data_IF_641411550111
#
_entry.id   IF_641411550111
#
_cell.length_a   1.000
_cell.length_b   1.000
_cell.length_c   1.000
_cell.angle_alpha   90.00
_cell.angle_beta   90.00
_cell.angle_gamma   90.00
#
_symmetry.space_group_name_H-M   'P 1'
#
loop_
_entity.id
_entity.type
_entity.pdbx_description
1 polymer ?
#
# COMPACT_ATOMS: atom_id res chain seq x y z
N UNK A 1 -28.79 -69.83 -31.00
CA UNK A 1 -30.13 -69.26 -30.43
C UNK A 1 -29.80 -69.32 -28.95
N UNK A 2 -30.42 -67.87 -28.18
CA UNK A 2 -30.37 -67.83 -26.91
C UNK A 2 -31.15 -68.96 -26.03
N UNK A 3 -31.05 -69.19 -24.95
CA UNK A 3 -31.86 -69.97 -24.14
C UNK A 3 -32.72 -69.51 -23.49
N UNK A 4 -33.27 -69.96 -22.77
CA UNK A 4 -34.62 -69.00 -21.83
C UNK A 4 -33.52 -68.72 -20.52
N UNK A 5 -32.91 -69.34 -20.06
CA UNK A 5 -31.56 -68.89 -19.00
C UNK A 5 -30.45 -67.42 -19.23
N UNK A 6 -30.39 -67.35 -20.58
CA UNK A 6 -29.46 -66.64 -21.39
C UNK A 6 -30.40 -64.82 -21.11
N UNK A 7 -31.88 -65.42 -21.52
CA UNK A 7 -32.98 -64.15 -21.66
C UNK A 7 -32.89 -63.98 -20.55
N UNK A 8 -33.65 -64.53 -19.60
CA UNK A 8 -34.29 -64.36 -18.06
C UNK A 8 -32.84 -63.66 -17.30
N UNK A 9 -31.31 -63.82 -17.81
CA UNK A 9 -30.21 -63.06 -17.43
C UNK A 9 -29.84 -61.70 -17.64
N UNK A 10 -30.11 -61.54 -19.19
CA UNK A 10 -30.44 -60.72 -20.07
C UNK A 10 -31.55 -59.27 -18.99
N UNK A 11 -32.69 -59.61 -19.17
CA UNK A 11 -33.60 -59.07 -18.42
C UNK A 11 -33.37 -58.70 -16.92
N UNK A 12 -32.46 -59.12 -16.41
CA UNK A 12 -32.35 -58.89 -14.71
C UNK A 12 -30.96 -57.83 -14.81
N UNK A 13 -30.21 -58.04 -15.68
CA UNK A 13 -28.96 -57.09 -16.30
C UNK A 13 -29.34 -55.76 -16.27
N UNK A 14 -30.35 -56.27 -17.31
CA UNK A 14 -31.15 -54.72 -18.16
C UNK A 14 -32.18 -53.91 -17.07
N UNK A 15 -32.67 -54.38 -16.08
CA UNK A 15 -33.27 -53.75 -15.14
C UNK A 15 -32.08 -53.24 -14.03
N UNK A 16 -31.43 -54.13 -13.80
CA UNK A 16 -30.43 -53.83 -13.10
C UNK A 16 -30.03 -51.95 -12.62
N UNK A 17 -29.61 -52.13 -14.18
CA UNK A 17 -28.52 -51.32 -15.07
C UNK A 17 -29.48 -49.97 -15.48
N UNK A 18 -30.53 -50.20 -15.67
CA UNK A 18 -32.00 -49.28 -15.44
C UNK A 18 -31.93 -48.42 -14.50
N UNK A 19 -32.08 -49.26 -13.38
CA UNK A 19 -32.19 -48.53 -12.34
C UNK A 19 -31.22 -48.01 -11.69
N UNK A 20 -30.02 -47.97 -12.01
CA UNK A 20 -28.87 -47.65 -11.86
C UNK A 20 -28.83 -46.61 -13.09
N UNK A 21 -29.01 -46.01 -13.92
CA UNK A 21 -29.22 -44.98 -14.64
C UNK A 21 -30.19 -44.21 -14.23
N UNK A 22 -31.35 -44.93 -13.64
CA UNK A 22 -32.54 -43.22 -13.53
C UNK A 22 -31.42 -42.86 -11.89
N UNK A 23 -30.69 -43.53 -11.22
CA UNK A 23 -30.08 -42.84 -9.86
C UNK A 23 -28.99 -41.93 -10.28
N UNK A 24 -28.13 -41.97 -11.29
CA UNK A 24 -27.38 -41.29 -11.76
C UNK A 24 -27.94 -40.47 -12.51
N UNK A 25 -28.81 -40.21 -13.44
CA UNK A 25 -29.91 -38.99 -13.76
C UNK A 25 -30.05 -38.07 -12.79
N UNK A 26 -30.51 -38.59 -12.21
CA UNK A 26 -31.33 -37.82 -10.79
C UNK A 26 -29.95 -36.91 -10.04
N UNK A 27 -29.05 -37.84 -9.41
CA UNK A 27 -27.99 -36.64 -8.96
C UNK A 27 -27.03 -35.88 -10.20
N UNK A 28 -27.17 -36.42 -11.18
CA UNK A 28 -26.24 -35.36 -12.24
C UNK A 28 -27.09 -34.49 -12.56
N UNK A 29 -28.77 -34.58 -12.65
CA UNK A 29 -29.37 -33.23 -12.65
C UNK A 29 -29.82 -32.19 -11.64
N UNK A 30 -29.11 -33.03 -10.39
CA UNK A 30 -29.03 -32.43 -9.10
C UNK A 30 -27.88 -30.95 -8.97
N UNK A 31 -26.88 -32.04 -9.47
CA UNK A 31 -25.37 -31.32 -10.11
C UNK A 31 -25.31 -30.46 -11.03
N UNK A 32 -25.91 -30.35 -12.23
CA UNK A 32 -25.86 -29.68 -12.65
C UNK A 32 -26.62 -28.13 -12.64
N UNK A 33 -27.60 -28.31 -11.97
CA UNK A 33 -28.74 -27.23 -11.32
C UNK A 33 -27.83 -26.34 -10.69
N UNK A 34 -27.19 -27.28 -9.34
CA UNK A 34 -26.87 -26.38 -8.25
C UNK A 34 -25.33 -25.85 -8.77
N UNK A 35 -24.72 -26.11 -9.69
CA UNK A 35 -23.22 -26.11 -10.16
C UNK A 35 -23.39 -24.98 -11.02
N UNK A 36 -24.35 -25.36 -12.34
CA UNK A 36 -24.10 -24.64 -13.88
C UNK A 36 -25.19 -23.74 -13.74
N UNK A 37 -26.30 -23.55 -12.38
CA UNK A 37 -26.98 -22.44 -12.41
C UNK A 37 -27.77 -21.68 -13.81
N UNK A 38 -28.41 -20.75 -13.56
CA UNK A 38 -28.73 -19.30 -14.85
C UNK A 38 -27.84 -20.08 -16.15
N UNK A 39 -28.48 -20.73 -17.17
CA UNK A 39 -27.75 -20.12 -18.15
C UNK A 39 -27.10 -18.96 -18.48
N UNK A 40 -28.06 -17.39 -18.27
CA UNK A 40 -27.94 -16.55 -18.92
C UNK A 40 -26.49 -15.87 -18.16
N UNK A 41 -25.99 -16.23 -17.26
CA UNK A 41 -24.73 -15.83 -16.02
C UNK A 41 -23.28 -16.39 -16.62
N UNK A 42 -23.54 -17.74 -17.61
CA UNK A 42 -22.14 -18.23 -17.65
C UNK A 42 -22.10 -17.76 -19.03
N UNK A 43 -20.52 -17.83 -19.48
CA UNK A 43 -20.26 -16.94 -20.53
C UNK A 43 -18.99 -18.48 -21.22
N UNK A 44 -18.37 -17.86 -22.09
CA UNK A 44 -17.51 -18.54 -22.86
C UNK A 44 -17.42 -20.13 -23.16
N UNK A 45 -16.05 -21.16 -22.52
CA UNK A 45 -16.01 -22.57 -22.62
C UNK A 45 -17.06 -22.84 -21.47
N UNK A 46 -17.26 -22.48 -20.56
CA UNK A 46 -17.77 -23.15 -19.30
C UNK A 46 -19.65 -22.92 -19.89
N UNK A 47 -20.27 -22.31 -20.38
CA UNK A 47 -20.93 -21.92 -20.99
C UNK A 47 -21.88 -22.88 -21.92
N UNK A 48 -20.73 -23.55 -22.96
CA UNK A 48 -20.71 -24.24 -23.85
C UNK A 48 -20.94 -25.60 -23.55
N UNK A 49 -20.54 -25.51 -22.63
CA UNK A 49 -19.98 -27.34 -21.70
C UNK A 49 -21.57 -27.09 -21.44
N UNK A 50 -22.14 -26.53 -20.35
CA UNK A 50 -22.71 -26.55 -19.90
C UNK A 50 -24.58 -26.49 -20.60
N UNK A 51 -24.11 -26.02 -21.30
CA UNK A 51 -25.52 -25.96 -22.98
C UNK A 51 -25.41 -27.73 -23.57
N UNK A 52 -24.06 -27.76 -23.50
CA UNK A 52 -23.96 -29.31 -23.98
C UNK A 52 -24.39 -30.20 -23.30
N UNK A 53 -24.15 -30.51 -21.92
CA UNK A 53 -24.65 -30.80 -20.49
C UNK A 53 -26.24 -30.70 -20.40
N UNK A 54 -26.43 -30.25 -20.36
CA UNK A 54 -28.04 -29.99 -20.61
C UNK A 54 -28.89 -30.49 -21.73
N UNK A 55 -28.15 -30.57 -23.54
CA UNK A 55 -29.13 -31.12 -24.26
C UNK A 55 -28.86 -32.72 -24.07
N UNK A 56 -27.83 -33.55 -23.83
CA UNK A 56 -27.10 -34.72 -23.78
C UNK A 56 -28.22 -34.98 -22.09
N UNK A 57 -28.56 -34.20 -21.28
CA UNK A 57 -29.02 -34.81 -20.51
C UNK A 57 -30.64 -35.31 -20.23
N UNK A 58 -31.07 -34.32 -21.61
CA UNK A 58 -32.65 -34.33 -22.25
C UNK A 58 -32.48 -35.87 -22.89
N UNK A 59 -31.51 -36.18 -23.45
CA UNK A 59 -31.65 -37.53 -24.74
C UNK A 59 -31.37 -38.74 -24.16
N UNK A 60 -30.40 -38.67 -22.77
CA UNK A 60 -30.32 -39.59 -21.58
C UNK A 60 -31.54 -39.85 -21.10
N UNK A 61 -32.61 -38.56 -20.81
CA UNK A 61 -33.91 -39.28 -20.32
C UNK A 61 -35.01 -39.81 -21.21
N UNK A 62 -34.26 -39.54 -22.07
CA UNK A 62 -35.62 -40.08 -23.54
C UNK A 62 -35.30 -41.65 -23.34
N UNK A 63 -34.03 -41.64 -23.42
CA UNK A 63 -33.35 -43.15 -23.68
C UNK A 63 -33.59 -43.92 -22.27
N UNK A 64 -33.40 -43.78 -21.25
CA UNK A 64 -33.95 -44.31 -19.85
C UNK A 64 -35.53 -44.55 -20.33
N UNK A 65 -36.23 -43.56 -20.24
CA UNK A 65 -37.74 -44.19 -20.94
C UNK A 65 -38.17 -45.13 -22.06
N UNK A 66 -37.23 -44.81 -22.87
CA UNK A 66 -37.12 -46.12 -24.21
C UNK A 66 -37.21 -47.21 -23.58
N UNK A 67 -35.75 -47.31 -22.33
CA UNK A 67 -35.23 -48.49 -21.85
C UNK A 67 -36.36 -49.25 -21.03
N UNK A 68 -36.78 -48.31 -20.21
CA UNK A 68 -38.15 -48.97 -19.73
C UNK A 68 -39.43 -49.27 -20.05
N UNK A 69 -40.10 -48.74 -21.54
CA UNK A 69 -41.04 -49.05 -22.01
C UNK A 69 -40.70 -50.17 -22.72
N UNK A 70 -39.33 -50.67 -23.04
CA UNK A 70 -38.87 -52.41 -23.66
C UNK A 70 -39.12 -53.03 -22.44
N UNK A 71 -38.60 -52.50 -21.24
CA UNK A 71 -39.03 -53.55 -20.45
C UNK A 71 -39.81 -54.27 -19.26
N UNK A 72 -40.77 -53.09 -20.27
CA UNK A 72 -42.04 -53.22 -19.20
C UNK A 72 -42.99 -54.13 -20.55
N UNK A 73 -42.51 -54.30 -21.96
CA UNK A 73 -43.05 -54.65 -22.92
C UNK A 73 -42.52 -56.37 -22.71
N UNK A 74 -41.25 -56.31 -22.10
CA UNK A 74 -40.33 -57.67 -22.18
C UNK A 74 -41.02 -58.15 -20.92
N UNK A 75 -41.24 -57.70 -19.89
CA UNK A 75 -42.69 -57.99 -19.07
C UNK A 75 -43.64 -58.58 -19.12
N UNK A 76 -44.36 -57.70 -19.91
CA UNK A 76 -45.63 -58.62 -20.62
C UNK A 76 -45.50 -59.42 -21.36
N UNK A 77 -44.64 -60.10 -21.82
CA UNK A 77 -44.47 -60.85 -22.78
C UNK A 77 -44.03 -62.49 -22.08
N UNK A 78 -43.07 -62.10 -21.39
CA UNK A 78 -42.71 -63.36 -20.02
C UNK A 78 -43.69 -63.44 -19.53
N UNK A 79 -44.93 -63.37 -19.01
CA UNK A 79 -45.49 -63.35 -18.42
C UNK A 79 -45.39 -64.21 -16.79
N UNK A 80 -46.50 -64.26 -16.02
CA UNK A 80 -46.77 -65.08 -14.43
C UNK A 80 -45.93 -66.41 -14.51
N UNK A 81 -46.05 -67.31 -16.28
CA UNK A 81 -45.85 -68.97 -16.16
C UNK A 81 -44.37 -69.47 -15.68
N UNK A 82 -44.10 -70.84 -15.17
CA UNK A 82 -43.73 -71.00 -15.30
C UNK A 82 -42.65 -71.75 -16.29
N UNK A 83 -43.42 -71.68 -17.26
CA UNK A 83 -42.71 -72.52 -18.77
C UNK A 83 -43.16 -71.28 -19.90
N UNK A 84 -42.03 -71.28 -20.16
CA UNK A 84 -41.64 -70.15 -21.48
C UNK A 84 -41.78 -70.96 -22.87
N UNK A 85 -42.53 -71.24 -23.83
CA UNK A 85 -42.62 -72.11 -24.97
C UNK A 85 -41.50 -71.11 -25.60
N UNK A 86 -40.92 -72.05 -26.78
CA UNK A 86 -40.00 -71.27 -27.47
C UNK A 86 -40.43 -70.54 -28.55
N UNK A 87 -41.74 -69.80 -28.87
CA UNK A 87 -41.94 -69.13 -29.93
C UNK A 87 -41.81 -67.70 -28.98
N UNK A 88 -42.32 -67.80 -27.72
CA UNK A 88 -42.08 -66.61 -26.95
C UNK A 88 -40.77 -66.17 -26.36
N UNK A 89 -39.86 -67.35 -26.01
CA UNK A 89 -38.44 -67.10 -26.25
C UNK A 89 -38.28 -66.30 -27.28
N UNK A 90 -38.48 -66.58 -28.24
CA UNK A 90 -37.68 -66.21 -29.62
C UNK A 90 -38.06 -64.64 -29.79
N UNK A 91 -39.22 -64.68 -29.40
CA UNK A 91 -40.18 -63.05 -29.65
C UNK A 91 -39.16 -62.11 -28.54
N UNK A 92 -39.04 -62.39 -27.17
CA UNK A 92 -38.26 -62.02 -25.86
C UNK A 92 -36.87 -61.78 -26.34
N UNK A 93 -36.45 -62.69 -27.47
CA UNK A 93 -35.00 -62.33 -27.85
C UNK A 93 -35.19 -61.30 -29.44
N UNK A 94 -36.04 -61.35 -29.89
CA UNK A 94 -36.15 -60.53 -31.14
C UNK A 94 -36.30 -58.83 -30.47
N UNK A 95 -37.32 -58.85 -29.07
CA UNK A 95 -37.45 -57.66 -28.61
C UNK A 95 -35.91 -56.83 -28.21
N UNK A 96 -35.58 -58.04 -27.58
CA UNK A 96 -34.00 -57.34 -26.93
C UNK A 96 -33.09 -57.07 -28.00
N UNK A 97 -33.33 -57.92 -29.31
CA UNK A 97 -32.44 -58.01 -30.27
C UNK A 97 -32.42 -56.53 -31.47
N UNK A 98 -34.02 -56.15 -30.90
CA UNK A 98 -34.86 -55.13 -31.71
C UNK A 98 -33.58 -53.66 -31.94
N UNK A 99 -33.07 -53.48 -32.72
CA UNK A 99 -32.53 -51.82 -32.58
C UNK A 99 -34.00 -50.98 -32.93
N UNK A 100 -34.44 -50.26 -31.92
CA UNK A 100 -35.49 -49.47 -31.85
C UNK A 100 -35.31 -48.36 -32.95
N UNK A 101 -36.15 -48.85 -34.00
CA UNK A 101 -36.82 -48.01 -34.83
C UNK A 101 -36.32 -45.95 -34.96
N UNK A 102 -36.01 -45.62 -33.68
CA UNK A 102 -36.14 -44.46 -33.37
C UNK A 102 -34.95 -43.59 -33.97
N UNK A 103 -34.80 -42.87 -34.34
CA UNK A 103 -33.50 -41.37 -35.07
C UNK A 103 -32.78 -41.46 -34.02
N UNK A 104 -31.70 -41.91 -34.50
CA UNK A 104 -30.20 -41.75 -33.58
C UNK A 104 -29.94 -40.33 -33.12
N UNK A 105 -30.02 -39.83 -31.92
CA UNK A 105 -29.85 -38.44 -31.50
C UNK A 105 -28.80 -37.54 -32.33
N UNK A 106 -28.90 -36.71 -32.60
CA UNK A 106 -28.09 -36.04 -33.25
C UNK A 106 -26.96 -35.29 -32.91
N UNK A 107 -26.31 -36.35 -31.79
CA UNK A 107 -25.16 -35.55 -31.18
C UNK A 107 -24.23 -36.94 -30.54
N UNK A 108 -24.46 -38.08 -31.13
CA UNK A 108 -23.71 -39.40 -30.59
C UNK A 108 -22.34 -39.25 -31.52
N UNK A 109 -21.10 -38.63 -30.77
CA UNK A 109 -19.96 -37.98 -31.60
C UNK A 109 -19.53 -39.94 -31.67
N UNK A 110 -18.92 -40.12 -32.72
CA UNK A 110 -18.49 -41.23 -33.02
C UNK A 110 -17.01 -41.74 -32.29
N UNK A 111 -17.53 -42.35 -30.81
CA UNK A 111 -15.99 -41.96 -30.54
C UNK A 111 -15.51 -43.85 -31.04
N UNK A 112 -14.55 -44.18 -31.52
CA UNK A 112 -14.20 -44.89 -31.74
C UNK A 112 -14.10 -46.37 -32.08
N UNK A 113 -14.40 -46.51 -33.09
CA UNK A 113 -14.74 -48.14 -33.33
C UNK A 113 -13.05 -49.18 -32.63
N UNK A 114 -13.25 -49.83 -32.15
CA UNK A 114 -12.14 -50.73 -31.75
C UNK A 114 -12.51 -51.75 -30.56
N UNK A 115 -12.67 -52.91 -31.07
CA UNK A 115 -12.74 -54.07 -30.25
C UNK A 115 -14.38 -54.66 -30.49
N UNK A 116 -15.16 -54.92 -31.46
CA UNK A 116 -15.67 -55.87 -31.45
C UNK A 116 -16.25 -57.07 -30.32
N UNK A 117 -16.66 -56.58 -29.66
CA UNK A 117 -16.92 -57.65 -28.48
C UNK A 117 -18.17 -58.83 -28.93
N UNK A 118 -17.88 -59.65 -29.12
CA UNK A 118 -19.03 -60.69 -30.06
C UNK A 118 -20.19 -61.20 -28.79
N UNK A 119 -21.53 -60.54 -29.57
CA UNK A 119 -22.56 -61.14 -28.75
C UNK A 119 -23.24 -59.71 -27.60
N UNK A 120 -23.13 -58.65 -27.48
CA UNK A 120 -23.52 -57.53 -26.94
C UNK A 120 -24.85 -57.68 -27.48
N UNK A 121 -26.17 -57.76 -26.39
CA UNK A 121 -27.19 -57.20 -27.06
C UNK A 121 -27.58 -55.94 -27.47
N UNK A 122 -27.99 -55.37 -28.31
CA UNK A 122 -28.51 -54.08 -28.37
C UNK A 122 -29.06 -53.31 -27.87
N UNK A 123 -29.89 -53.54 -26.78
CA UNK A 123 -30.49 -52.49 -25.25
C UNK A 123 -29.28 -52.92 -24.45
N UNK A 124 -28.46 -53.67 -24.01
CA UNK A 124 -27.27 -53.41 -22.75
C UNK A 124 -26.34 -52.41 -23.89
N UNK A 125 -26.09 -52.94 -24.78
CA UNK A 125 -25.26 -51.81 -25.73
C UNK A 125 -25.56 -49.87 -25.36
N UNK A 126 -26.59 -50.04 -25.47
CA UNK A 126 -27.53 -49.36 -25.15
C UNK A 126 -27.40 -48.14 -23.78
N UNK A 127 -27.96 -49.30 -23.15
CA UNK A 127 -27.64 -48.72 -21.59
C UNK A 127 -25.78 -48.30 -20.84
N UNK A 128 -25.41 -49.16 -21.60
CA UNK A 128 -23.67 -49.08 -21.18
C UNK A 128 -23.27 -47.67 -21.85
N UNK A 129 -23.95 -47.14 -23.17
CA UNK A 129 -23.46 -46.60 -23.58
C UNK A 129 -24.29 -44.77 -23.34
N UNK A 130 -25.27 -45.11 -22.33
CA UNK A 130 -26.03 -44.32 -21.66
C UNK A 130 -25.18 -43.88 -20.53
N UNK A 131 -24.72 -45.06 -19.70
CA UNK A 131 -23.69 -45.08 -18.36
C UNK A 131 -22.75 -44.19 -18.48
N UNK A 132 -22.34 -44.59 -19.81
CA UNK A 132 -20.47 -44.16 -20.06
C UNK A 132 -21.42 -42.16 -20.60
N UNK A 133 -22.20 -41.95 -21.01
CA UNK A 133 -22.79 -40.73 -21.91
C UNK A 133 -22.85 -39.87 -19.66
N UNK A 134 -23.87 -40.47 -19.29
CA UNK A 134 -23.66 -39.95 -17.97
C UNK A 134 -22.01 -39.65 -17.00
N UNK A 135 -21.32 -40.24 -17.20
CA UNK A 135 -20.04 -40.66 -16.81
C UNK A 135 -19.07 -39.11 -17.12
N UNK A 136 -18.97 -38.92 -18.39
CA UNK A 136 -18.78 -37.73 -19.36
C UNK A 136 -18.92 -36.70 -19.04
N UNK A 137 -20.47 -36.24 -18.68
CA UNK A 137 -21.21 -35.32 -18.37
C UNK A 137 -20.63 -34.93 -16.68
N UNK A 138 -20.86 -36.01 -15.79
CA UNK A 138 -20.36 -35.61 -14.37
C UNK A 138 -18.58 -35.06 -14.81
N UNK A 139 -17.82 -35.79 -15.01
CA UNK A 139 -16.62 -35.71 -15.27
C UNK A 139 -16.57 -34.05 -16.30
N UNK A 140 -17.53 -33.49 -16.93
CA UNK A 140 -17.21 -31.92 -17.51
C UNK A 140 -18.08 -31.35 -16.25
N UNK A 141 -19.36 -31.86 -15.41
CA UNK A 141 -19.21 -30.69 -14.14
C UNK A 141 -18.62 -30.92 -13.34
N UNK A 142 -17.45 -32.08 -12.90
CA UNK A 142 -16.76 -31.84 -12.10
C UNK A 142 -15.70 -30.94 -12.23
N UNK A 143 -15.12 -30.92 -14.02
CA UNK A 143 -14.24 -29.97 -13.96
C UNK A 143 -14.61 -28.61 -13.80
N UNK A 144 -15.79 -27.87 -14.02
CA UNK A 144 -16.07 -26.70 -13.64
C UNK A 144 -16.32 -26.40 -12.24
N UNK A 145 -16.78 -27.16 -11.42
CA UNK A 145 -16.39 -27.54 -10.33
C UNK A 145 -15.13 -27.03 -9.60
N UNK A 146 -14.20 -27.81 -9.89
CA UNK A 146 -12.51 -28.16 -9.43
C UNK A 146 -12.12 -26.82 -9.96
N UNK A 147 -12.21 -26.25 -11.03
CA UNK A 147 -11.90 -24.63 -11.63
C UNK A 147 -12.14 -23.76 -10.90
N UNK A 148 -13.59 -23.84 -10.37
CA UNK A 148 -14.53 -22.93 -9.93
C UNK A 148 -13.62 -22.66 -8.37
N UNK A 149 -13.40 -23.79 -7.21
CA UNK A 149 -13.03 -24.23 -6.33
C UNK A 149 -11.50 -23.47 -6.50
N UNK A 150 -10.75 -23.72 -7.09
CA UNK A 150 -9.50 -23.46 -7.39
C UNK A 150 -9.33 -22.08 -7.66
N UNK A 151 -9.77 -21.15 -8.41
CA UNK A 151 -9.86 -19.80 -8.57
C UNK A 151 -10.57 -19.24 -6.86
N UNK A 152 -11.41 -19.78 -6.38
CA UNK A 152 -12.38 -19.52 -5.20
C UNK A 152 -10.35 -19.58 -4.01
N UNK A 153 -9.87 -20.54 -3.89
CA UNK A 153 -9.46 -20.28 -2.71
C UNK A 153 -7.85 -19.95 -3.01
N UNK A 154 -7.72 -19.58 -4.67
CA UNK A 154 -6.97 -18.57 -4.79
C UNK A 154 -7.39 -16.99 -4.59
N UNK A 155 -8.40 -16.38 -4.71
CA UNK A 155 -8.78 -14.90 -4.35
C UNK A 155 -8.92 -15.50 -2.76
N UNK A 156 -9.76 -16.10 -1.96
CA UNK A 156 -9.66 -16.00 -0.83
C UNK A 156 -8.69 -14.84 0.83
N UNK A 157 -7.33 -15.64 0.54
CA UNK A 157 -6.36 -14.72 0.56
C UNK A 157 -6.32 -13.45 0.34
N UNK A 158 -6.74 -13.20 -0.59
CA UNK A 158 -6.59 -11.60 -1.25
C UNK A 158 -7.46 -10.65 -0.44
N UNK A 159 -9.01 -11.54 -0.60
CA UNK A 159 -9.80 -10.74 0.03
C UNK A 159 -10.05 -10.90 1.89
N UNK A 160 -9.18 -11.80 2.30
CA UNK A 160 -9.02 -11.42 3.43
C UNK A 160 -8.06 -10.28 4.44
N UNK A 161 -6.76 -9.56 3.45
CA UNK A 161 -5.77 -9.04 3.13
C UNK A 161 -6.61 -7.57 2.94
N UNK A 162 -7.79 -7.89 2.02
CA UNK A 162 -8.55 -6.52 1.75
C UNK A 162 -9.36 -6.26 2.74
N UNK A 163 -9.99 -7.22 3.56
CA UNK A 163 -11.26 -6.48 4.41
C UNK A 163 -9.69 -6.42 5.90
N UNK A 164 -8.78 -6.91 6.08
CA UNK A 164 -7.92 -6.14 7.15
C UNK A 164 -7.56 -4.81 6.95
N UNK A 165 -7.25 -4.59 5.33
CA UNK A 165 -6.82 -3.51 5.10
C UNK A 165 -7.88 -1.93 5.58
N UNK A 166 -9.26 -2.58 5.10
CA UNK A 166 -10.21 -1.83 4.76
C UNK A 166 -10.40 -1.59 6.47
N UNK A 167 -10.91 -2.34 7.07
CA UNK A 167 -10.96 -2.31 9.13
C UNK A 167 -9.70 -1.56 9.60
N UNK A 168 -8.56 -1.32 9.10
CA UNK A 168 -7.51 -0.75 9.52
C UNK A 168 -7.80 1.06 8.83
N UNK A 169 -8.21 0.52 7.90
CA UNK A 169 -8.10 2.02 6.96
C UNK A 169 -9.98 3.53 7.83
N UNK A 170 -10.66 1.96 8.31
CA UNK A 170 -11.98 2.41 8.94
C UNK A 170 -11.30 2.98 10.50
N UNK A 171 -10.58 2.39 11.32
CA UNK A 171 -10.10 2.07 12.48
C UNK A 171 -9.50 4.13 12.16
N UNK A 172 -8.57 4.19 11.51
CA UNK A 172 -7.81 5.39 10.72
C UNK A 172 -8.98 6.83 10.57
N UNK A 173 -10.54 6.57 10.63
CA UNK A 173 -11.39 7.74 10.05
C UNK A 173 -11.35 7.75 8.76
N UNK A 174 -10.79 7.09 7.64
CA UNK A 174 -10.83 6.94 6.26
C UNK A 174 -12.00 6.90 5.90
N UNK A 175 -12.64 7.46 4.90
CA UNK A 175 -14.17 7.00 4.39
C UNK A 175 -13.58 5.90 2.57
N UNK A 176 -14.21 5.20 2.62
CA UNK A 176 -14.37 4.62 1.74
C UNK A 176 -15.19 4.42 0.54
N UNK A 177 -14.80 5.76 -0.43
CA UNK A 177 -15.50 5.65 -1.28
C UNK A 177 -16.27 4.73 -2.17
N UNK A 178 -17.41 4.71 -2.41
CA UNK A 178 -18.20 3.35 -3.51
C UNK A 178 -19.21 2.50 -2.65
N UNK A 179 -20.25 2.29 -0.69
CA UNK A 179 -20.25 1.48 -0.69
C UNK A 179 -22.42 1.51 -1.21
N UNK A 180 -22.55 3.49 -1.34
CA UNK A 180 -23.48 3.78 -2.01
C UNK A 180 -23.98 3.85 -3.51
N UNK A 181 -24.69 2.88 -4.20
CA UNK A 181 -25.19 3.59 -5.19
C UNK A 181 -25.75 5.18 -5.26
N UNK A 182 -24.77 5.76 -5.48
CA UNK A 182 -25.61 7.01 -5.82
C UNK A 182 -27.18 6.89 -6.42
N UNK A 183 -28.20 6.48 -5.67
CA UNK A 183 -29.27 6.94 -6.32
C UNK A 183 -29.44 7.90 -7.41
N UNK A 184 -29.17 8.10 -8.26
CA UNK A 184 -29.85 9.62 -9.02
C UNK A 184 -31.61 9.36 -8.99
N UNK A 185 -31.83 9.91 -7.63
CA UNK A 185 -33.40 10.65 -7.38
C UNK A 185 -33.84 10.89 -9.19
N UNK A 186 -35.03 10.19 -9.50
CA UNK A 186 -35.48 10.45 -10.75
C UNK A 186 -35.58 11.93 -10.29
N UNK A 187 -35.31 13.01 -10.97
CA UNK A 187 -35.27 14.44 -10.85
C UNK A 187 -35.86 14.12 -12.41
N UNK A 188 -37.50 14.86 -12.31
CA UNK A 188 -38.07 15.18 -13.33
C UNK A 188 -37.65 15.90 -14.48
N UNK A 189 -37.76 15.47 -15.33
CA UNK A 189 -37.36 16.48 -16.84
C UNK A 189 -38.83 17.75 -16.47
N UNK A 190 -37.93 18.94 -15.93
CA UNK A 190 -38.41 20.34 -16.15
C UNK A 190 -37.83 21.18 -17.76
N UNK A 191 -38.32 20.69 -18.34
CA UNK A 191 -37.90 21.30 -19.77
C UNK A 191 -38.22 22.95 -19.67
N UNK A 192 -37.27 23.74 -19.32
CA UNK A 192 -37.44 24.99 -19.63
C UNK A 192 -36.46 25.13 -20.50
N UNK A 193 -36.82 26.51 -21.45
CA UNK A 193 -35.96 26.87 -22.56
C UNK A 193 -35.99 28.52 -22.43
N UNK A 194 -34.58 28.42 -22.99
CA UNK A 194 -34.16 30.06 -23.44
C UNK A 194 -33.08 30.04 -23.30
N UNK A 195 -31.93 30.17 -24.43
CA UNK A 195 -32.10 31.14 -25.59
C UNK A 195 -31.26 32.92 -24.78
N UNK A 196 -30.00 32.95 -24.83
CA UNK A 196 -30.05 34.55 -25.34
C UNK A 196 -28.32 33.83 -25.38
N UNK A 197 -27.92 34.75 -26.85
CA UNK A 197 -27.21 34.75 -27.11
C UNK A 197 -25.95 36.16 -26.88
N UNK A 198 -24.62 35.54 -27.11
CA UNK A 198 -23.90 36.95 -27.28
C UNK A 198 -22.96 37.58 -25.82
N UNK A 199 -21.57 37.18 -25.88
CA UNK A 199 -21.07 38.23 -26.79
C UNK A 199 -19.26 37.79 -26.72
N UNK A 200 -18.66 38.37 -27.85
CA UNK A 200 -17.59 38.30 -27.88
C UNK A 200 -16.69 39.38 -27.64
N UNK A 201 -15.42 39.43 -27.07
CA UNK A 201 -14.56 40.88 -26.28
C UNK A 201 -13.01 40.01 -26.65
N UNK A 202 -12.73 40.56 -27.23
CA UNK A 202 -11.03 40.76 -27.63
C UNK A 202 -10.51 41.96 -27.09
N UNK A 203 -9.77 42.35 -26.28
CA UNK A 203 -8.68 43.34 -26.04
C UNK A 203 -7.52 42.88 -25.16
N UNK A 204 -6.06 42.22 -25.90
CA UNK A 204 -5.06 43.08 -26.19
C UNK A 204 -4.83 44.02 -25.04
N UNK A 205 -3.30 44.01 -25.33
CA UNK A 205 -2.20 45.01 -24.98
C UNK A 205 -2.08 46.08 -23.16
N UNK A 206 -1.02 45.18 -22.63
CA UNK A 206 -0.88 45.94 -21.46
C UNK A 206 0.40 45.88 -20.48
N UNK A 207 1.32 45.69 -21.43
CA UNK A 207 2.66 45.23 -20.79
C UNK A 207 3.32 46.70 -19.53
N UNK A 208 3.44 46.30 -18.72
CA UNK A 208 4.39 47.41 -17.16
C UNK A 208 5.31 46.56 -16.90
N UNK A 209 6.24 47.09 -16.67
CA UNK A 209 7.63 46.97 -16.16
C UNK A 209 7.75 47.61 -14.54
N UNK A 210 8.02 46.35 -13.73
CA UNK A 210 8.97 47.10 -12.43
C UNK A 210 7.80 47.21 -10.95
N UNK A 211 8.79 46.51 -9.97
CA UNK A 211 8.89 47.29 -8.70
C UNK A 211 8.41 46.08 -7.80
N UNK A 212 9.29 45.28 -6.82
CA UNK A 212 9.42 44.13 -6.23
C UNK A 212 8.32 44.76 -4.93
N UNK A 213 7.74 43.83 -4.92
CA UNK A 213 6.82 43.97 -3.27
C UNK A 213 6.49 42.36 -3.10
N UNK A 214 7.25 41.30 -2.29
CA UNK A 214 6.61 40.43 -1.83
C UNK A 214 5.62 40.47 -0.62
N UNK A 215 4.84 41.11 -1.25
CA UNK A 215 3.50 40.97 -0.03
C UNK A 215 2.70 39.49 -0.19
N UNK A 216 3.46 38.86 1.21
CA UNK A 216 2.43 37.38 1.50
C UNK A 216 1.07 37.79 1.55
N UNK A 217 0.42 37.32 0.15
CA UNK A 217 -0.68 37.32 -0.26
C UNK A 217 -1.27 36.07 1.10
N UNK A 218 -1.74 36.66 2.19
CA UNK A 218 -2.44 36.23 2.85
C UNK A 218 -4.34 35.76 2.77
N UNK A 219 -4.10 35.00 1.19
CA UNK A 219 -5.97 34.47 0.85
C UNK A 219 -5.47 33.16 0.53
N UNK A 220 -6.43 32.52 0.54
CA UNK A 220 -6.04 30.48 0.40
C UNK A 220 -6.49 30.14 2.17
N UNK A 221 -6.65 30.40 3.20
CA UNK A 221 -7.59 29.32 3.71
C UNK A 221 -8.59 28.30 2.86
N UNK A 222 -8.12 28.12 1.86
CA UNK A 222 -9.19 27.14 1.22
C UNK A 222 -9.01 25.80 1.70
N UNK A 223 -10.15 24.95 2.02
CA UNK A 223 -10.59 23.94 2.82
C UNK A 223 -9.59 22.93 1.94
N UNK A 224 -8.60 22.64 3.01
CA UNK A 224 -7.70 21.50 2.42
C UNK A 224 -8.86 20.36 2.94
N UNK A 225 -9.35 20.22 1.20
CA UNK A 225 -10.57 18.83 1.35
C UNK A 225 -9.22 18.22 1.22
N UNK A 226 -8.51 17.28 2.57
CA UNK A 226 -7.61 16.27 2.43
C UNK A 226 -8.61 14.91 1.78
N UNK A 227 -8.62 14.32 0.47
CA UNK A 227 -9.40 13.41 0.06
C UNK A 227 -9.15 12.10 0.96
N UNK A 228 -10.61 12.08 1.74
CA UNK A 228 -10.47 10.91 2.56
C UNK A 228 -10.53 9.64 2.30
N UNK A 229 -10.14 9.97 0.87
CA UNK A 229 -10.03 8.12 -0.17
C UNK A 229 -8.51 7.82 -0.17
N UNK A 230 -8.67 6.21 0.30
CA UNK A 230 -7.45 5.57 0.02
C UNK A 230 -7.53 5.01 -2.07
N UNK A 231 -7.12 6.04 -3.12
CA UNK A 231 -7.59 5.59 -4.51
C UNK A 231 -6.67 3.90 -4.73
N UNK A 232 -6.01 3.61 -4.13
CA UNK A 232 -5.01 2.21 -3.94
C UNK A 232 -6.09 1.06 -3.73
N UNK A 233 -7.04 1.92 -2.30
CA UNK A 233 -7.99 0.63 -1.90
C UNK A 233 -9.21 0.26 -2.48
N UNK A 234 -9.88 1.51 -3.82
CA UNK A 234 -10.76 1.22 -3.95
C UNK A 234 -10.28 0.55 -5.41
N UNK A 235 -9.30 0.59 -6.12
CA UNK A 235 -8.88 0.18 -7.43
C UNK A 235 -8.30 -1.94 -7.05
N UNK A 236 -7.60 -1.68 -5.75
CA UNK A 236 -8.23 -3.12 -5.58
C UNK A 236 -9.30 -3.93 -4.88
N UNK A 237 -10.20 -2.95 -4.90
CA UNK A 237 -11.42 -3.57 -4.70
C UNK A 237 -12.49 -3.84 -5.90
N UNK A 238 -12.19 -2.89 -6.90
CA UNK A 238 -12.83 -3.20 -8.11
C UNK A 238 -11.58 -4.27 -8.78
N UNK A 239 -10.87 -4.67 -8.54
CA UNK A 239 -10.01 -5.57 -9.52
C UNK A 239 -10.44 -6.88 -8.58
N UNK A 240 -10.45 -7.28 -7.60
CA UNK A 240 -11.29 -8.16 -6.67
C UNK A 240 -12.77 -8.84 -7.16
N UNK A 241 -13.31 -7.52 -7.31
CA UNK A 241 -14.79 -7.92 -7.87
C UNK A 241 -14.95 -7.94 -9.51
N UNK A 242 -13.99 -7.30 -10.30
CA UNK A 242 -14.06 -8.07 -11.60
C UNK A 242 -13.51 -9.59 -11.60
N UNK A 243 -12.57 -9.93 -10.88
CA UNK A 243 -12.24 -11.28 -10.89
C UNK A 243 -13.32 -12.51 -10.01
N UNK A 244 -14.12 -12.13 -8.85
CA UNK A 244 -14.90 -12.73 -8.35
C UNK A 244 -16.45 -13.01 -9.37
N UNK A 245 -16.30 -11.66 -10.61
CA UNK A 245 -17.15 -12.14 -12.02
C UNK A 245 -16.79 -12.84 -12.87
N UNK A 246 -15.81 -12.37 -12.81
CA UNK A 246 -14.81 -13.17 -14.23
C UNK A 246 -14.86 -14.66 -14.05
N UNK A 247 -14.80 -15.37 -12.67
CA UNK A 247 -14.65 -16.75 -12.14
C UNK A 247 -16.58 -17.54 -11.74
N UNK A 248 -17.12 -16.46 -11.68
CA UNK A 248 -18.72 -17.15 -11.45
C UNK A 248 -19.32 -17.34 -12.75
N UNK A 249 -18.99 -16.33 -14.33
CA UNK A 249 -19.03 -16.34 -15.31
C UNK A 249 -18.41 -17.68 -16.30
N UNK A 250 -17.31 -17.56 -15.78
CA UNK A 250 -16.76 -18.49 -17.19
C UNK A 250 -15.26 -18.96 -16.02
N UNK A 251 -15.37 -19.97 -14.82
CA UNK A 251 -14.46 -20.36 -14.86
C UNK A 251 -13.00 -21.40 -15.25
N UNK A 252 -13.61 -21.82 -16.27
CA UNK A 252 -12.77 -22.74 -17.29
C UNK A 252 -11.63 -21.85 -18.03
N UNK A 253 -12.34 -20.57 -18.44
CA UNK A 253 -11.34 -19.80 -18.97
C UNK A 253 -10.88 -18.36 -18.34
N UNK A 254 -10.81 -18.34 -17.20
CA UNK A 254 -10.10 -17.02 -16.01
C UNK A 254 -8.54 -16.73 -16.40
N UNK A 255 -8.28 -15.62 -16.93
CA UNK A 255 -7.04 -15.17 -17.92
C UNK A 255 -6.33 -15.26 -16.32
N UNK A 256 -5.14 -15.70 -16.29
CA UNK A 256 -4.14 -15.73 -15.32
C UNK A 256 -3.63 -14.61 -15.07
N UNK A 257 -3.39 -13.62 -15.75
CA UNK A 257 -3.23 -11.77 -15.72
C UNK A 257 -4.95 -11.44 -14.68
N UNK A 258 -5.52 -11.99 -14.93
CA UNK A 258 -6.43 -11.35 -13.74
C UNK A 258 -6.50 -11.37 -12.67
N UNK A 259 -6.15 -12.48 -12.26
CA UNK A 259 -6.58 -12.85 -11.27
C UNK A 259 -4.75 -12.34 -10.28
N UNK A 260 -3.85 -12.30 -11.43
CA UNK A 260 -2.18 -11.59 -10.53
C UNK A 260 -2.64 -10.17 -10.87
N UNK A 261 -3.34 -9.31 -11.67
CA UNK A 261 -3.79 -8.27 -11.23
C UNK A 261 -4.44 -7.77 -10.12
N UNK A 262 -4.96 -8.88 -9.36
CA UNK A 262 -6.18 -7.95 -8.15
C UNK A 262 -4.67 -8.19 -7.39
N UNK A 263 -3.37 -8.67 -6.84
CA UNK A 263 -2.17 -8.74 -6.48
C UNK A 263 -1.74 -7.73 -6.87
N UNK A 264 -1.40 -7.28 -7.38
CA UNK A 264 -0.61 -6.39 -8.09
C UNK A 264 -1.81 -4.83 -7.27
N UNK A 265 -2.98 -4.34 -7.79
CA UNK A 265 -3.85 -3.65 -7.13
C UNK A 265 -3.65 -3.51 -5.78
N UNK A 266 -3.30 -4.93 -5.17
CA UNK A 266 -3.43 -4.75 -3.50
C UNK A 266 -2.59 -4.36 -2.66
N UNK A 267 -1.09 -5.07 -3.42
CA UNK A 267 -0.13 -4.40 -2.94
C UNK A 267 -0.20 -2.88 -2.54
N UNK A 268 0.28 -2.08 -3.60
CA UNK A 268 -0.05 -0.66 -3.56
C UNK A 268 -0.63 -0.13 -2.09
N UNK A 269 -2.23 -0.89 -2.01
CA UNK A 269 -3.14 -0.45 -1.02
C UNK A 269 -3.11 -0.93 0.07
N UNK A 270 -2.33 -2.25 0.54
CA UNK A 270 -1.44 -2.82 1.59
C UNK A 270 -0.19 -1.30 2.38
N UNK A 271 0.87 -1.19 1.36
CA UNK A 271 1.21 -0.34 1.78
C UNK A 271 0.94 0.87 2.16
N UNK A 272 -0.16 1.83 1.44
CA UNK A 272 -0.61 2.68 1.87
C UNK A 272 -1.70 2.86 3.14
N UNK A 273 -2.36 1.65 3.37
CA UNK A 273 -2.58 2.11 4.64
C UNK A 273 -1.93 1.21 5.80
N UNK A 274 -0.72 0.92 5.77
CA UNK A 274 0.16 0.70 6.27
C UNK A 274 0.89 1.98 6.93
N UNK A 275 1.44 2.52 5.59
CA UNK A 275 2.41 3.72 6.27
C UNK A 275 0.59 4.66 6.67
N UNK A 276 -0.12 4.74 6.66
CA UNK A 276 -1.00 5.65 7.29
C UNK A 276 -1.00 5.39 8.91
N UNK A 277 -1.51 3.84 9.24
CA UNK A 277 -1.38 3.71 10.35
C UNK A 277 0.25 4.14 10.86
N UNK A 278 1.14 3.44 10.55
CA UNK A 278 2.47 3.56 11.31
C UNK A 278 2.81 5.35 11.75
N UNK A 279 1.95 6.18 11.02
CA UNK A 279 1.95 7.74 11.03
C UNK A 279 1.08 7.68 12.20
N UNK A 280 0.15 7.58 12.21
CA UNK A 280 -1.21 7.65 13.29
C UNK A 280 -0.98 7.36 14.76
N UNK A 281 0.38 5.93 14.32
CA UNK A 281 0.37 5.15 15.93
C UNK A 281 1.58 6.07 16.57
N UNK A 282 2.33 6.79 15.41
CA UNK A 282 3.67 7.45 15.96
C UNK A 282 3.44 8.85 16.26
N UNK A 283 2.16 8.91 16.05
CA UNK A 283 1.97 10.81 16.21
C UNK A 283 2.28 11.76 17.63
N UNK A 284 1.63 10.42 18.52
CA UNK A 284 2.11 11.26 20.24
C UNK A 284 3.27 11.33 20.32
N UNK A 285 4.21 10.00 19.94
CA UNK A 285 5.75 10.09 20.23
C UNK A 285 6.12 11.27 19.67
N UNK A 286 5.42 11.71 18.32
CA UNK A 286 6.22 12.78 17.02
C UNK A 286 5.75 14.37 17.88
N UNK A 287 4.93 14.41 18.20
CA UNK A 287 4.57 15.34 18.93
C UNK A 287 5.57 15.75 20.20
N UNK A 288 5.63 14.67 21.15
CA UNK A 288 6.45 14.87 21.99
C UNK A 288 8.31 15.07 21.84
N UNK A 289 8.61 14.54 20.66
CA UNK A 289 9.73 15.14 20.17
C UNK A 289 10.12 16.34 19.28
N UNK A 290 8.79 16.96 19.31
CA UNK A 290 8.43 18.30 18.46
C UNK A 290 8.38 19.38 19.66
N UNK A 291 8.27 19.01 20.98
CA UNK A 291 8.09 19.79 22.34
C UNK A 291 9.81 19.82 23.10
N UNK A 292 10.41 18.53 22.74
CA UNK A 292 11.40 18.31 23.32
C UNK A 292 12.62 19.28 22.54
N UNK A 293 11.99 19.38 21.19
CA UNK A 293 13.26 20.11 20.09
C UNK A 293 12.81 21.57 20.26
N UNK A 294 11.53 21.79 20.28
CA UNK A 294 11.40 23.27 21.34
C UNK A 294 11.88 24.11 22.12
N UNK A 295 11.81 23.02 23.33
CA UNK A 295 12.89 22.69 24.60
C UNK A 295 14.60 23.35 24.03
N UNK A 296 15.08 22.48 23.19
CA UNK A 296 16.55 22.76 23.11
C UNK A 296 16.57 24.68 22.15
N UNK A 297 15.91 24.24 21.50
CA UNK A 297 15.66 25.75 20.63
C UNK A 297 15.70 26.92 21.97
N UNK A 298 14.84 26.99 22.95
CA UNK A 298 14.80 27.92 23.85
C UNK A 298 15.92 27.92 24.99
N UNK A 299 16.33 26.55 24.65
CA UNK A 299 17.93 26.70 25.83
C UNK A 299 18.87 27.71 25.07
N UNK A 300 18.79 26.76 24.02
CA UNK A 300 20.26 27.58 22.87
C UNK A 300 20.11 29.13 22.84
N UNK A 301 18.92 29.40 22.57
CA UNK A 301 18.29 31.12 22.41
C UNK A 301 18.78 31.88 24.01
N UNK A 302 18.28 31.27 24.72
CA UNK A 302 18.71 31.39 26.37
C UNK A 302 20.44 31.40 26.84
N UNK A 303 21.01 31.05 26.06
CA UNK A 303 22.85 30.34 26.07
C UNK A 303 22.74 31.69 25.65
N UNK A 304 22.65 32.03 24.25
CA UNK A 304 23.15 33.22 23.17
C UNK A 304 22.88 34.41 23.58
N UNK A 305 21.80 34.91 24.72
CA UNK A 305 21.55 35.80 25.26
C UNK A 305 22.41 35.96 26.57
N UNK A 306 22.51 35.16 27.57
CA UNK A 306 23.43 34.87 28.69
C UNK A 306 25.04 35.26 28.34
N UNK A 307 25.60 34.83 26.89
CA UNK A 307 26.88 35.13 26.41
C UNK A 307 26.89 36.60 25.94
N UNK A 308 26.13 37.27 25.11
CA UNK A 308 25.77 38.51 24.95
C UNK A 308 25.66 38.85 26.19
N UNK A 309 25.06 38.96 27.40
CA UNK A 309 25.33 39.62 28.46
C UNK A 309 26.80 39.24 29.25
N UNK A 310 27.21 38.47 29.36
CA UNK A 310 28.46 38.67 29.82
C UNK A 310 29.39 39.06 28.89
N UNK A 311 29.47 39.11 27.50
CA UNK A 311 30.08 39.97 26.25
C UNK A 311 30.32 41.57 26.93
N UNK A 312 29.33 42.04 27.12
CA UNK A 312 28.91 43.80 27.45
C UNK A 312 29.12 43.62 28.69
N UNK A 313 29.25 43.14 29.85
CA UNK A 313 29.60 43.14 31.12
C UNK A 313 31.36 42.78 30.73
N UNK A 314 31.99 42.21 30.41
CA UNK A 314 33.47 42.42 30.26
C UNK A 314 33.99 42.83 29.20
N UNK A 315 33.71 43.15 28.13
CA UNK A 315 34.10 43.61 27.00
C UNK A 315 33.62 44.88 26.60
N UNK A 316 34.67 46.03 26.02
CA UNK A 316 34.12 46.90 26.18
C UNK A 316 33.87 47.23 24.31
N UNK A 317 33.00 47.94 23.33
CA UNK A 317 33.22 47.95 22.19
C UNK A 317 32.60 47.06 21.40
N UNK A 318 32.19 46.11 22.39
CA UNK A 318 31.68 44.98 20.87
C UNK A 318 29.97 44.88 21.64
N UNK A 319 29.50 45.71 22.35
CA UNK A 319 27.96 45.76 21.94
C UNK A 319 27.24 45.52 20.88
N UNK A 320 27.78 46.66 19.80
CA UNK A 320 27.12 46.30 18.27
C UNK A 320 26.84 45.71 17.64
N UNK A 321 28.03 44.19 17.98
CA UNK A 321 27.59 43.15 17.03
C UNK A 321 27.31 42.14 17.70
N UNK A 322 27.01 42.26 18.99
CA UNK A 322 25.84 40.84 19.65
C UNK A 322 24.79 40.68 18.19
N UNK A 323 24.66 39.74 17.76
CA UNK A 323 24.08 38.64 17.44
C UNK A 323 22.72 37.90 18.59
N UNK A 324 21.40 38.30 17.76
CA UNK A 324 20.04 37.65 18.69
C UNK A 324 19.63 37.59 17.26
N UNK A 325 18.33 35.82 17.73
CA UNK A 325 17.71 35.62 16.85
C UNK A 325 16.65 36.57 16.51
N UNK A 326 15.66 36.33 15.55
CA UNK A 326 14.99 37.56 15.19
C UNK A 326 13.62 37.58 15.84
N UNK A 327 12.85 38.68 16.06
CA UNK A 327 12.14 39.04 16.85
C UNK A 327 10.94 37.70 16.49
N UNK A 328 9.81 37.49 17.43
CA UNK A 328 8.96 36.75 17.10
C UNK A 328 9.06 34.98 16.84
N UNK A 329 10.66 34.86 16.69
CA UNK A 329 10.33 33.01 16.50
C UNK A 329 9.55 31.90 17.56
N UNK A 330 9.33 32.73 18.39
CA UNK A 330 8.96 32.13 19.65
C UNK A 330 7.14 32.28 19.45
N UNK A 331 6.97 33.28 19.80
CA UNK A 331 5.67 33.62 20.27
C UNK A 331 5.04 34.41 19.26
N UNK A 332 5.41 34.65 18.49
CA UNK A 332 4.62 35.04 17.15
C UNK A 332 2.81 34.41 16.97
N UNK A 333 2.02 34.88 16.70
CA UNK A 333 0.69 34.36 16.87
C UNK A 333 0.58 33.10 15.76
N UNK A 334 0.94 33.70 14.29
CA UNK A 334 0.94 32.82 13.34
C UNK A 334 2.16 32.42 13.19
N UNK A 335 3.16 32.82 13.01
CA UNK A 335 4.43 32.20 12.38
C UNK A 335 5.89 31.82 13.91
N UNK A 336 5.09 32.11 15.07
CA UNK A 336 5.93 31.25 15.92
C UNK A 336 5.86 29.59 16.37
N UNK A 337 7.21 29.35 16.74
CA UNK A 337 7.13 28.04 16.65
C UNK A 337 6.34 27.63 17.48
N UNK A 338 6.06 28.03 18.68
CA UNK A 338 5.41 27.60 20.05
C UNK A 338 3.51 27.78 19.79
N UNK A 339 3.24 28.98 19.55
CA UNK A 339 1.63 28.47 18.42
C UNK A 339 1.61 27.81 17.58
N UNK A 340 2.46 27.62 17.03
CA UNK A 340 2.21 26.77 15.88
C UNK A 340 2.55 24.95 16.31
N UNK A 341 3.29 24.72 17.33
CA UNK A 341 3.25 23.40 17.65
C UNK A 341 1.87 23.13 18.83
N UNK A 342 1.43 24.12 19.10
CA UNK A 342 0.32 24.21 20.27
C UNK A 342 -1.01 23.43 19.53
N UNK A 343 -1.10 24.45 18.00
CA UNK A 343 -2.16 24.35 17.18
C UNK A 343 -1.92 22.51 17.02
N UNK A 344 -0.85 22.05 16.48
CA UNK A 344 -0.77 20.98 15.97
C UNK A 344 -1.07 19.76 17.77
N UNK A 345 -0.74 20.25 18.54
CA UNK A 345 -0.98 19.66 19.61
C UNK A 345 -2.89 19.14 19.58
N UNK A 346 -3.19 20.17 19.64
CA UNK A 346 -4.71 20.92 19.41
C UNK A 346 -5.68 19.71 18.85
N UNK A 347 -5.08 19.79 17.60
CA UNK A 347 -5.39 18.84 16.33
C UNK A 347 -5.42 17.68 16.56
N UNK A 348 -4.20 17.06 16.94
CA UNK A 348 -4.05 15.65 17.93
C UNK A 348 -4.82 15.31 18.47
N UNK A 349 -5.07 16.35 19.47
CA UNK A 349 -6.04 15.75 20.59
C UNK A 349 -7.38 16.02 20.26
N UNK A 350 -8.01 16.36 19.25
CA UNK A 350 -9.12 16.24 18.70
C UNK A 350 -9.15 15.54 17.62
N UNK A 351 -8.48 14.91 17.59
CA UNK A 351 -8.43 13.30 16.30
C UNK A 351 -7.94 13.75 14.89
N UNK A 352 -7.96 14.86 14.76
CA UNK A 352 -7.10 15.58 13.75
C UNK A 352 -5.76 15.02 13.18
N UNK A 353 -5.21 13.99 13.22
CA UNK A 353 -4.10 13.30 12.83
C UNK A 353 -3.01 13.85 11.71
N UNK A 354 -4.17 13.69 10.42
CA UNK A 354 -4.00 13.73 9.09
C UNK A 354 -3.25 15.60 9.55
N UNK A 355 -3.92 16.20 9.79
CA UNK A 355 -3.43 17.80 9.99
C UNK A 355 -1.81 18.00 10.47
N UNK A 356 -1.81 17.12 11.86
CA UNK A 356 -0.37 17.07 12.50
C UNK A 356 0.75 16.00 11.34
N UNK A 357 0.17 15.15 11.32
CA UNK A 357 0.96 14.45 9.82
C UNK A 357 1.77 15.21 8.93
N UNK A 358 0.59 16.07 8.24
CA UNK A 358 1.42 17.00 7.26
C UNK A 358 2.33 18.50 8.09
N UNK A 359 1.51 18.98 9.09
CA UNK A 359 2.08 20.33 9.18
C UNK A 359 3.57 19.88 10.12
N UNK A 360 3.77 18.58 10.79
CA UNK A 360 4.56 18.70 11.62
C UNK A 360 6.06 18.78 10.83
N UNK A 361 5.90 17.96 9.90
CA UNK A 361 7.35 17.99 9.11
C UNK A 361 7.83 19.33 8.77
N UNK A 362 7.36 20.20 8.22
CA UNK A 362 7.50 21.24 8.03
C UNK A 362 7.67 22.51 9.35
N UNK A 363 6.73 21.88 10.29
CA UNK A 363 7.08 22.77 12.02
C UNK A 363 8.82 21.78 12.06
N UNK A 364 8.73 20.88 11.99
CA UNK A 364 10.38 19.92 12.50
C UNK A 364 11.40 21.39 11.76
N UNK A 365 11.54 21.07 10.30
CA UNK A 365 12.48 21.66 9.62
C UNK A 365 12.82 23.07 10.01
N UNK A 366 11.48 24.27 9.93
CA UNK A 366 11.51 25.33 10.63
C UNK A 366 12.69 25.17 12.09
N UNK A 367 11.90 24.25 13.29
CA UNK A 367 12.59 24.44 14.65
C UNK A 367 14.24 23.96 14.09
N UNK A 368 14.59 23.19 13.43
CA UNK A 368 16.07 22.56 13.28
C UNK A 368 16.52 23.60 12.70
N UNK A 369 16.20 24.69 11.83
CA UNK A 369 16.80 25.80 11.09
C UNK A 369 17.53 26.70 12.33
N UNK A 370 16.14 26.76 13.28
CA UNK A 370 16.49 27.85 14.22
C UNK A 370 17.10 27.85 15.25
N UNK A 371 17.10 26.10 15.39
CA UNK A 371 18.27 25.84 16.45
C UNK A 371 19.73 25.98 16.09
N UNK A 372 19.97 25.86 14.51
CA UNK A 372 21.13 25.94 13.82
C UNK A 372 21.67 27.39 14.34
N UNK A 373 20.40 28.43 14.10
CA UNK A 373 21.04 29.47 13.96
C UNK A 373 21.29 29.91 15.44
N UNK A 374 20.34 29.82 15.95
CA UNK A 374 20.77 29.80 17.77
C UNK A 374 22.23 29.91 18.30
N UNK A 375 22.34 28.10 18.19
CA UNK A 375 23.53 27.50 18.18
C UNK A 375 25.26 28.21 17.70
N UNK A 376 24.76 29.30 16.54
CA UNK A 376 25.66 29.73 15.82
C UNK A 376 26.08 31.11 16.49
N UNK A 377 24.96 31.66 16.96
CA UNK A 377 24.63 33.11 17.43
C UNK A 377 25.30 32.79 19.25
N UNK A 378 24.79 31.89 19.93
CA UNK A 378 26.08 31.44 21.12
C UNK A 378 27.29 31.37 21.09
N UNK A 379 27.71 30.91 20.18
CA UNK A 379 29.16 30.82 19.43
C UNK A 379 29.64 31.87 19.13
N UNK A 380 28.63 32.61 18.75
CA UNK A 380 29.56 33.79 18.00
C UNK A 380 29.85 35.00 19.08
N UNK A 381 28.96 34.84 20.32
CA UNK A 381 28.71 35.96 20.79
C UNK A 381 29.76 34.99 22.09
N UNK A 382 29.88 33.74 22.55
CA UNK A 382 31.03 33.12 23.37
C UNK A 382 32.66 33.83 22.49
N UNK A 383 32.68 33.96 21.47
CA UNK A 383 33.80 34.14 20.64
C UNK A 383 34.63 35.39 22.02
N UNK A 384 34.18 36.86 22.22
CA UNK A 384 35.16 37.27 22.57
C UNK A 384 35.53 37.58 23.78
N UNK A 385 34.97 36.46 25.11
CA UNK A 385 35.20 36.39 26.35
C UNK A 385 36.12 35.01 26.44
N UNK A 386 35.84 33.99 25.51
CA UNK A 386 37.20 33.14 24.68
C UNK A 386 38.63 33.81 24.82
N UNK A 387 38.66 34.69 23.89
CA UNK A 387 39.60 35.87 22.97
C UNK A 387 40.44 36.43 24.83
N UNK A 388 39.49 37.01 25.00
CA UNK A 388 39.98 37.06 26.66
C UNK A 388 40.77 36.19 27.21
N UNK A 389 40.25 35.13 27.48
CA UNK A 389 40.66 34.54 28.47
C UNK A 389 42.14 33.66 27.67
N UNK A 390 41.92 33.58 26.54
CA UNK A 390 43.35 32.73 25.73
C UNK A 390 43.80 33.98 26.02
N UNK A 391 44.03 35.30 25.80
CA UNK A 391 44.84 36.10 25.80
C UNK A 391 45.56 36.68 27.38
N UNK A 392 44.57 36.25 28.24
CA UNK A 392 45.03 35.60 29.71
C UNK A 392 46.15 34.55 29.60
N UNK A 393 45.62 33.48 28.88
CA UNK A 393 46.85 32.43 29.09
C UNK A 393 47.69 32.97 29.05
N UNK A 394 47.85 33.42 27.47
CA UNK A 394 48.86 33.34 26.78
C UNK A 394 49.90 34.61 27.51
N UNK A 395 49.09 35.61 28.13
CA UNK A 395 50.34 36.46 29.14
C UNK A 395 51.46 35.57 29.99
N UNK A 396 50.30 34.59 30.84
CA UNK A 396 50.77 34.65 31.75
C UNK A 396 52.21 32.99 31.31
N UNK A 397 51.85 32.67 30.20
CA UNK A 397 52.86 31.43 29.39
C UNK A 397 54.01 32.49 29.14
N UNK A 398 53.91 33.84 28.24
CA UNK A 398 55.16 34.03 28.03
C UNK A 398 55.78 35.15 29.51
N UNK A 399 55.32 35.45 30.28
CA UNK A 399 55.81 36.06 31.14
C UNK A 399 56.51 34.43 32.17
N UNK A 400 55.62 33.31 32.12
CA UNK A 400 56.58 31.88 33.06
C UNK A 400 57.98 31.98 31.78
N UNK A 401 57.75 32.15 30.51
CA UNK A 401 58.79 31.90 29.32
C UNK A 401 59.70 33.09 29.94
N UNK A 402 59.48 34.12 30.34
CA UNK A 402 60.59 35.55 30.52
C UNK A 402 61.34 35.39 32.13
N UNK A 403 60.50 34.92 32.65
CA UNK A 403 61.75 34.12 33.47
C UNK A 403 62.29 32.39 33.84
N UNK A 404 62.01 32.11 33.19
CA UNK A 404 63.44 30.91 32.38
C UNK A 404 64.50 31.43 32.18
N UNK A 405 63.81 32.22 31.31
CA UNK A 405 65.01 32.65 30.34
C UNK A 405 65.79 33.86 30.58
N UNK A 406 65.87 34.44 32.33
CA UNK A 406 66.29 35.34 32.96
C UNK A 406 66.11 36.99 31.97
N UNK A 407 65.02 36.88 31.03
CA UNK A 407 64.51 38.30 30.61
C UNK A 407 63.27 38.53 31.02
N UNK A 408 62.83 38.29 32.42
CA UNK A 408 61.87 38.64 33.31
C UNK A 408 62.52 39.79 34.07
N UNK A 409 63.83 39.81 34.49
CA UNK A 409 64.39 41.16 34.92
C UNK A 409 64.86 42.59 33.84
N UNK A 410 64.33 42.39 32.52
CA UNK A 410 64.65 43.06 31.85
C UNK A 410 63.85 44.13 31.90
N UNK A 411 64.12 45.50 32.38
CA UNK A 411 63.45 46.66 32.63
C UNK A 411 62.86 46.94 31.38
N UNK A 412 62.76 46.98 30.25
CA UNK A 412 62.37 47.35 28.59
C UNK A 412 60.92 45.90 28.58
N UNK A 413 61.82 44.74 28.94
CA UNK A 413 60.11 43.62 28.97
C UNK A 413 59.18 43.93 30.20
N UNK A 414 59.84 43.93 30.93
CA UNK A 414 58.80 44.29 31.87
C UNK A 414 58.11 45.62 31.54
N UNK A 415 58.28 46.70 31.30
CA UNK A 415 57.57 48.06 31.17
C UNK A 415 56.61 47.97 29.70
N UNK A 416 56.05 46.90 28.46
CA UNK A 416 55.90 46.00 28.07
C UNK A 416 54.53 45.29 29.06
N UNK A 417 55.12 44.67 29.90
CA UNK A 417 53.96 43.42 30.77
C UNK A 417 52.85 44.15 31.26
N UNK A 418 53.50 45.03 32.16
CA UNK A 418 52.48 46.10 32.95
C UNK A 418 51.55 46.92 32.33
N UNK A 419 51.39 47.51 31.09
CA UNK A 419 50.07 47.43 30.42
C UNK A 419 49.20 46.49 29.69
N UNK A 420 50.27 45.00 29.23
CA UNK A 420 49.10 44.31 28.58
C UNK A 420 48.29 43.09 30.18
N UNK A 421 49.14 43.46 31.35
CA UNK A 421 48.13 42.66 32.19
C UNK A 421 47.11 44.43 32.94
N UNK A 422 47.92 45.13 33.35
CA UNK A 422 46.58 46.24 33.23
C UNK A 422 45.26 46.03 32.85
N UNK A 423 45.44 46.47 31.12
CA UNK A 423 44.60 46.04 30.18
C UNK A 423 43.84 44.53 30.33
N UNK A 424 44.18 43.63 30.44
CA UNK A 424 43.76 42.10 30.45
C UNK A 424 43.00 42.05 32.00
N UNK A 425 43.63 43.25 33.24
CA UNK A 425 42.53 43.11 34.43
C UNK A 425 41.65 44.06 34.67
N UNK A 426 41.29 44.67 33.13
CA UNK A 426 40.04 46.09 33.37
C UNK A 426 38.42 45.01 32.93
N UNK A 427 37.84 45.61 33.43
CA UNK A 427 36.27 45.56 32.93
C UNK A 427 35.36 46.35 33.03
N UNK A 428 35.01 46.70 31.85
CA UNK A 428 35.05 46.40 30.67
C UNK A 428 36.33 46.06 29.72
N UNK A 429 36.41 45.05 29.24
CA UNK A 429 38.31 44.96 28.39
C UNK A 429 38.14 45.28 26.79
N UNK A 430 38.89 46.56 27.03
CA UNK A 430 39.10 46.82 25.11
C UNK A 430 39.85 45.70 24.59
N UNK A 431 39.04 44.46 23.60
CA UNK A 431 39.93 43.39 23.35
C UNK A 431 40.91 43.64 22.44
N UNK A 432 40.53 45.16 21.66
CA UNK A 432 41.90 44.76 20.30
C UNK A 432 43.29 45.58 21.23
N UNK A 433 42.74 46.78 22.08
CA UNK A 433 43.93 47.54 22.87
C UNK A 433 44.93 46.41 23.71
N UNK A 434 43.76 45.26 24.44
CA UNK A 434 44.44 44.03 24.91
C UNK A 434 44.90 43.30 24.09
N UNK A 435 44.81 42.67 22.72
CA UNK A 435 45.97 42.31 21.83
C UNK A 435 46.88 42.71 21.69
N UNK A 436 46.84 43.92 21.11
CA UNK A 436 47.83 44.86 20.88
C UNK A 436 49.29 44.97 21.84
N UNK A 437 48.71 45.11 22.74
CA UNK A 437 49.46 45.21 24.06
C UNK A 437 50.33 43.68 24.50
N UNK A 438 49.60 42.71 24.28
CA UNK A 438 50.20 40.97 24.31
C UNK A 438 51.00 40.93 23.76
N UNK A 439 50.60 41.44 21.77
CA UNK A 439 51.35 41.04 20.60
C UNK A 439 53.00 41.74 21.14
N UNK A 440 52.85 43.22 21.40
CA UNK A 440 53.89 44.14 21.99
C UNK A 440 55.08 43.46 22.61
N UNK A 441 54.42 42.52 23.73
CA UNK A 441 55.22 42.13 24.50
C UNK A 441 56.17 41.08 24.13
N UNK A 442 55.00 40.32 23.92
CA UNK A 442 55.74 38.86 22.85
C UNK A 442 56.81 39.29 22.21
N UNK A 443 57.12 40.52 20.94
CA UNK A 443 57.64 40.94 20.11
C UNK A 443 59.14 41.61 20.82
N UNK A 444 59.01 42.23 22.12
CA UNK A 444 59.42 43.02 23.07
C UNK A 444 60.71 41.28 23.27
N UNK A 445 59.47 40.29 24.33
CA UNK A 445 60.53 38.82 24.30
C UNK A 445 61.40 38.50 23.24
N UNK A 446 60.85 38.50 22.03
CA UNK A 446 61.61 38.10 20.90
C UNK A 446 63.02 38.73 20.95
N UNK A 447 62.66 40.10 20.66
CA UNK A 447 64.10 40.90 20.36
C UNK A 447 64.97 40.75 21.57
N UNK A 448 64.36 40.77 23.05
CA UNK A 448 65.55 40.56 23.81
C UNK A 448 65.97 39.20 23.82
N UNK A 449 65.40 38.20 23.65
CA UNK A 449 66.12 36.92 23.49
C UNK A 449 67.62 37.03 23.09
N UNK A 450 68.44 37.19 23.44
CA UNK A 450 70.12 36.79 22.84
C UNK A 450 69.61 35.81 22.16
N UNK A 451 70.38 36.30 20.53
CA UNK A 451 70.72 35.07 19.62
C UNK A 451 71.70 34.25 19.71
N UNK A 452 70.96 33.30 20.46
CA UNK A 452 71.64 32.39 20.71
C UNK A 452 72.17 30.66 19.79
N UNK A 453 73.05 31.67 18.96
CA UNK A 453 73.64 30.78 18.54
C UNK A 453 74.23 31.42 17.13
N UNK A 454 75.67 32.09 17.19
CA UNK A 454 76.10 31.85 16.29
C UNK A 454 77.49 30.06 16.27
N UNK A 455 76.60 29.87 15.47
CA UNK A 455 77.66 28.57 15.23
C UNK A 455 78.25 27.61 16.37
N UNK A 456 77.40 26.33 16.24
CA UNK A 456 77.98 25.06 16.09
C UNK A 456 79.09 24.82 14.51
N UNK A 457 80.30 25.61 14.59
CA UNK A 457 80.96 25.20 13.54
C UNK A 457 81.60 23.97 14.04
N UNK A 458 81.77 23.08 13.66
CA UNK A 458 83.09 22.32 13.24
C UNK A 458 83.82 22.48 14.04
N UNK A 459 84.19 20.98 14.61
CA UNK A 459 85.66 20.51 15.40
C UNK A 459 84.99 19.52 16.19
N UNK A 460 85.46 18.24 16.40
CA UNK A 460 86.41 17.41 15.25
C UNK A 460 85.33 16.20 14.80
N UNK A 461 85.72 15.23 13.56
CA UNK A 461 86.85 15.02 13.90
C UNK A 461 87.78 13.53 14.62
#
# INVERSE_FOLDING_TARGET
MRTRSDVDAALTRLRSGSAQLAAELLDLDAVIDRHLGDPPRLRGRTAEIAADARRRLVGLWETHAALNDLLTAAAAERGEGPRLGARRTARLAALLDAEPDGDRPAGAVDAAAGHDSPAQIPAQRRLDEALANVRALRAAADEIIAARATHREALAPLGRQLGEAQATAHRLGLTLAGAGPRSAGPGGAEADGGSVDDDVSVADGGSVDGGGSVAASGSEADGWVVDDEVPALATARAALALAQVAVAADPLDVPAELLAAVGDALAPALDAVAALARAHDHLAADLAAADALLAQVVAAAQVGERRAREVVERVSGHADGLLRLSDGWFDAPRRGLRPWLDRLTAAGEAGDWRLVAYGLPAWRRTAQATLATATAIAEANAAPVRRRDELRGLLRALRAKAGRTGLGESAAVEARYAPALAALGSAPIDLDRAEKLVRAYADALLAAAPARYPARSEEHA
#
